data_IF_053995529504
#
_entry.id   IF_053995529504
#
_cell.length_a   1.000
_cell.length_b   1.000
_cell.length_c   1.000
_cell.angle_alpha   90.00
_cell.angle_beta   90.00
_cell.angle_gamma   90.00
#
_symmetry.space_group_name_H-M   'P 1'
#
loop_
_entity.id
_entity.type
_entity.pdbx_description
1 polymer ?
#
# COMPACT_ATOMS: atom_id res chain seq x y z
N UNK A 1 26.14 23.93 -9.60
CA UNK A 1 26.58 22.45 -10.36
C UNK A 1 26.03 21.61 -10.01
N UNK A 2 24.79 21.02 -10.81
CA UNK A 2 24.72 19.28 -10.23
C UNK A 2 25.95 18.73 -10.29
N UNK A 3 26.37 18.31 -9.27
CA UNK A 3 27.35 17.03 -8.97
C UNK A 3 27.29 15.72 -9.91
N UNK A 4 27.74 15.86 -11.37
CA UNK A 4 27.99 14.67 -11.52
C UNK A 4 27.40 13.45 -11.15
N UNK A 5 26.72 12.34 -11.35
CA UNK A 5 26.80 11.04 -10.24
C UNK A 5 27.89 10.29 -11.37
N UNK A 6 28.16 9.41 -10.51
CA UNK A 6 29.43 8.58 -11.21
C UNK A 6 28.84 7.69 -11.64
N UNK A 7 29.70 6.46 -12.43
CA UNK A 7 29.49 5.32 -12.90
C UNK A 7 29.54 4.57 -11.21
N UNK A 8 28.77 3.41 -11.04
CA UNK A 8 27.65 2.85 -12.17
C UNK A 8 26.11 4.15 -11.86
N UNK A 9 26.60 4.45 -10.86
CA UNK A 9 24.66 5.18 -10.37
C UNK A 9 24.35 6.51 -11.57
N UNK A 10 25.52 6.66 -12.20
CA UNK A 10 24.69 7.66 -13.20
C UNK A 10 24.37 6.70 -14.94
N UNK A 11 24.35 5.30 -14.61
CA UNK A 11 23.87 5.02 -15.35
C UNK A 11 21.90 4.50 -15.10
N UNK A 12 21.60 5.04 -14.01
CA UNK A 12 20.38 5.10 -13.39
C UNK A 12 19.47 6.41 -14.53
N UNK A 13 20.47 7.33 -14.78
CA UNK A 13 19.64 8.21 -15.37
C UNK A 13 19.36 8.24 -16.88
N UNK A 14 19.83 6.79 -17.65
CA UNK A 14 19.72 6.57 -18.72
C UNK A 14 18.69 4.84 -18.88
N UNK A 15 18.28 4.54 -18.06
CA UNK A 15 17.47 3.64 -17.83
C UNK A 15 15.64 4.06 -18.16
N UNK A 16 15.44 5.10 -18.43
CA UNK A 16 14.22 5.17 -18.67
C UNK A 16 13.36 4.47 -18.11
N UNK A 17 11.81 4.75 -18.71
CA UNK A 17 10.25 4.07 -18.09
C UNK A 17 10.71 2.46 -17.89
N UNK A 18 11.38 2.08 -16.53
CA UNK A 18 10.97 0.54 -16.65
C UNK A 18 9.46 -0.39 -15.95
N UNK A 19 8.90 -0.83 -16.90
CA UNK A 19 7.94 -1.69 -16.64
C UNK A 19 7.93 -2.72 -15.73
N UNK A 20 7.88 -1.82 -13.72
CA UNK A 20 7.28 -2.97 -13.38
C UNK A 20 6.17 -3.81 -13.52
N UNK A 21 6.36 -5.10 -13.50
CA UNK A 21 4.83 -5.92 -13.78
C UNK A 21 5.66 -7.34 -12.57
N UNK A 22 4.07 -6.59 -11.77
CA UNK A 22 3.43 -7.79 -10.51
C UNK A 22 4.88 -7.65 -9.49
N UNK A 23 5.34 -6.19 -8.95
CA UNK A 23 6.09 -5.85 -7.67
C UNK A 23 7.60 -6.90 -8.28
N UNK A 24 8.40 -7.10 -9.16
CA UNK A 24 9.12 -7.40 -9.84
C UNK A 24 10.20 -6.56 -10.83
N UNK A 25 11.17 -5.84 -9.50
CA UNK A 25 12.05 -5.16 -9.70
C UNK A 25 13.23 -5.69 -10.82
N UNK A 26 13.71 -5.14 -11.57
CA UNK A 26 15.06 -5.40 -12.55
C UNK A 26 16.03 -5.33 -11.11
N UNK A 27 17.30 -6.81 -11.43
CA UNK A 27 18.65 -6.49 -10.20
C UNK A 27 18.92 -5.49 -10.45
N UNK A 28 19.12 -4.48 -10.08
CA UNK A 28 19.88 -3.33 -9.47
C UNK A 28 21.40 -3.53 -9.74
N UNK A 29 21.83 -4.95 -8.87
CA UNK A 29 22.91 -4.78 -8.30
C UNK A 29 23.79 -5.66 -9.68
N UNK A 30 23.22 -5.95 -10.74
CA UNK A 30 23.22 -6.28 -11.73
C UNK A 30 24.62 -5.00 -12.87
N UNK A 31 24.05 -3.85 -12.24
CA UNK A 31 24.63 -2.56 -12.93
C UNK A 31 25.59 -2.24 -11.75
N UNK A 32 26.48 -3.32 -11.17
CA UNK A 32 27.61 -3.17 -10.24
C UNK A 32 27.51 -1.56 -8.74
N UNK A 33 26.08 -2.14 -8.43
CA UNK A 33 25.67 -0.97 -6.93
C UNK A 33 26.31 -2.07 -6.34
N UNK A 34 26.19 -1.51 -5.21
CA UNK A 34 26.80 -1.59 -3.90
C UNK A 34 26.71 -1.08 -2.89
N UNK A 35 27.56 -1.00 -1.36
CA UNK A 35 27.01 -0.42 -0.08
C UNK A 35 27.89 1.03 -0.23
N UNK A 36 29.13 0.47 -1.07
CA UNK A 36 29.74 2.05 -1.09
C UNK A 36 28.90 3.41 -1.57
N UNK A 37 27.68 2.79 -2.44
CA UNK A 37 27.24 3.79 -3.31
C UNK A 37 25.75 4.51 -3.20
N UNK A 38 25.23 3.77 -1.53
CA UNK A 38 24.44 4.36 -0.93
C UNK A 38 24.21 5.51 -0.72
N UNK A 39 25.45 6.27 -0.14
CA UNK A 39 25.49 8.16 -0.58
C UNK A 39 24.77 8.49 -1.94
N UNK A 40 25.49 7.85 -3.01
CA UNK A 40 24.99 8.42 -4.10
C UNK A 40 23.93 8.67 -4.49
N UNK A 41 23.19 6.49 -4.13
CA UNK A 41 22.32 6.54 -4.29
C UNK A 41 20.86 7.33 -3.55
N UNK A 42 21.22 7.47 -2.43
CA UNK A 42 20.15 8.69 -1.31
C UNK A 42 20.27 10.09 -2.12
N UNK A 43 21.29 10.32 -2.43
CA UNK A 43 21.40 11.85 -3.51
C UNK A 43 20.22 11.76 -4.07
N UNK A 44 20.23 10.77 -5.55
CA UNK A 44 19.61 10.82 -6.33
C UNK A 44 18.16 10.74 -5.89
N UNK A 45 17.89 9.42 -5.17
CA UNK A 45 16.27 9.13 -4.61
C UNK A 45 15.73 10.83 -3.83
N UNK A 46 16.75 11.45 -3.64
CA UNK A 46 16.21 12.64 -2.61
C UNK A 46 16.32 14.09 -3.52
N UNK A 47 16.90 13.54 -4.84
CA UNK A 47 17.14 14.95 -5.96
C UNK A 47 15.83 16.09 -6.78
N UNK A 48 15.50 17.05 -6.28
CA UNK A 48 14.49 18.04 -6.11
C UNK A 48 14.57 18.09 -7.69
N UNK A 49 15.60 18.04 -8.35
CA UNK A 49 15.97 18.57 -10.02
C UNK A 49 15.08 17.32 -11.03
N UNK A 50 15.69 15.72 -10.39
CA UNK A 50 14.91 14.36 -11.29
C UNK A 50 13.05 14.47 -10.39
N UNK A 51 12.79 14.70 -9.38
CA UNK A 51 11.81 14.64 -9.27
C UNK A 51 10.66 15.70 -10.12
N UNK A 52 11.44 16.77 -10.03
CA UNK A 52 10.32 17.81 -11.11
C UNK A 52 10.81 17.38 -12.66
N UNK A 53 11.54 16.68 -12.83
CA UNK A 53 11.84 16.19 -14.53
C UNK A 53 10.57 15.74 -14.75
N UNK A 54 10.82 15.53 -16.35
CA UNK A 54 9.35 15.24 -17.24
C UNK A 54 9.25 13.64 -16.77
N UNK A 55 7.53 13.56 -16.19
CA UNK A 55 8.19 11.85 -15.50
C UNK A 55 8.02 11.20 -16.61
N UNK A 56 7.92 10.78 -17.84
CA UNK A 56 8.24 9.77 -18.96
C UNK A 56 9.61 9.90 -18.93
N UNK A 57 10.73 10.82 -18.74
CA UNK A 57 11.64 11.02 -18.97
C UNK A 57 12.81 10.09 -18.50
N UNK A 58 14.07 9.68 -18.90
CA UNK A 58 15.24 9.23 -17.85
C UNK A 58 15.24 9.43 -16.74
N UNK A 59 15.37 10.79 -16.85
CA UNK A 59 15.46 11.63 -15.58
C UNK A 59 14.72 11.70 -14.45
N UNK A 60 13.19 11.48 -15.22
CA UNK A 60 12.32 11.56 -13.63
C UNK A 60 12.02 10.09 -13.73
N UNK A 61 12.55 8.87 -14.11
CA UNK A 61 12.70 7.57 -13.23
C UNK A 61 14.17 7.27 -12.64
N UNK A 62 14.81 8.14 -12.80
CA UNK A 62 16.01 7.86 -11.90
C UNK A 62 16.58 8.00 -10.26
N UNK A 63 15.21 9.07 -9.87
CA UNK A 63 14.90 8.75 -8.04
C UNK A 63 14.02 7.26 -8.18
N UNK A 64 12.80 6.62 -8.79
CA UNK A 64 12.22 5.11 -8.77
C UNK A 64 13.60 4.30 -8.71
N UNK A 65 14.30 4.12 -9.72
CA UNK A 65 15.36 3.27 -9.96
C UNK A 65 16.31 3.25 -8.19
N UNK A 66 16.68 4.30 -8.00
CA UNK A 66 17.82 4.67 -6.54
C UNK A 66 16.55 3.85 -5.67
N UNK A 67 15.41 4.14 -5.58
CA UNK A 67 14.64 3.52 -4.46
C UNK A 67 14.71 2.06 -4.53
N UNK A 68 14.96 1.16 -5.52
CA UNK A 68 14.86 0.02 -5.88
C UNK A 68 15.92 -0.39 -5.19
N UNK A 69 17.21 0.56 -5.91
CA UNK A 69 18.34 -0.09 -5.89
C UNK A 69 18.87 -0.27 -4.19
N UNK A 70 18.72 1.13 -3.57
CA UNK A 70 18.51 1.29 -2.29
C UNK A 70 18.11 0.26 -1.06
N UNK A 71 17.01 -0.11 -1.69
CA UNK A 71 16.08 -1.53 -1.12
C UNK A 71 16.53 -2.73 -1.43
N UNK A 72 17.12 -2.85 -2.79
CA UNK A 72 17.52 -4.23 -2.68
C UNK A 72 18.69 -4.08 -1.68
N UNK A 73 19.83 -3.37 -1.51
CA UNK A 73 20.67 -2.99 -0.86
C UNK A 73 20.42 -2.76 0.61
N UNK A 74 19.32 -3.16 1.04
CA UNK A 74 18.63 -2.82 2.34
C UNK A 74 19.37 -1.61 3.10
N UNK A 75 19.91 -0.85 2.00
CA UNK A 75 20.73 0.30 3.14
C UNK A 75 19.34 1.14 4.54
N UNK A 76 19.67 0.97 5.49
CA UNK A 76 18.86 1.91 6.55
C UNK A 76 19.01 3.21 6.70
N UNK A 77 19.90 3.47 6.18
CA UNK A 77 21.00 4.79 5.86
C UNK A 77 19.58 5.62 4.62
N UNK A 78 18.68 4.77 4.39
CA UNK A 78 18.13 5.08 3.15
C UNK A 78 16.78 5.46 3.67
N UNK A 79 16.57 5.17 4.83
CA UNK A 79 14.99 5.07 5.60
C UNK A 79 14.48 6.63 5.45
N UNK A 80 15.17 7.37 6.71
CA UNK A 80 14.45 8.52 7.29
C UNK A 80 14.73 9.88 5.87
N UNK A 81 15.66 9.77 4.63
CA UNK A 81 15.75 10.78 3.70
C UNK A 81 14.31 10.33 2.42
N UNK A 82 14.19 8.75 2.58
CA UNK A 82 12.85 8.26 1.56
C UNK A 82 11.19 8.50 2.44
N UNK A 83 11.70 8.51 3.50
CA UNK A 83 10.48 8.96 4.03
C UNK A 83 10.17 10.78 3.90
N UNK A 84 11.30 11.03 3.77
CA UNK A 84 11.05 13.17 3.72
C UNK A 84 10.56 12.82 2.17
N UNK A 85 10.80 11.92 1.28
CA UNK A 85 10.75 12.12 -0.12
C UNK A 85 9.07 11.46 -0.12
N UNK A 86 8.78 11.15 0.71
CA UNK A 86 7.14 10.18 0.60
C UNK A 86 6.36 11.04 0.91
N UNK A 87 7.05 12.60 2.29
CA UNK A 87 6.13 13.31 2.16
C UNK A 87 6.00 14.59 1.77
N UNK A 88 7.36 15.20 1.08
CA UNK A 88 6.93 15.61 -0.07
C UNK A 88 6.52 15.99 -1.30
N UNK A 89 6.40 14.22 -1.90
CA UNK A 89 5.94 13.80 -3.24
C UNK A 89 5.15 13.20 -3.30
N UNK A 90 3.76 13.36 -2.08
CA UNK A 90 3.14 12.43 -2.03
C UNK A 90 1.73 12.01 -3.23
N UNK A 91 1.82 13.49 -4.16
CA UNK A 91 1.08 13.82 -5.05
C UNK A 91 1.03 13.05 -6.23
N UNK A 92 2.54 12.26 -6.18
CA UNK A 92 2.95 11.70 -7.27
C UNK A 92 2.64 9.92 -6.73
N UNK A 93 1.79 9.05 -8.01
CA UNK A 93 1.52 7.82 -7.89
C UNK A 93 2.68 7.28 -7.85
N UNK A 94 3.27 7.36 -8.32
CA UNK A 94 4.83 6.18 -7.79
C UNK A 94 5.55 6.07 -6.55
N UNK A 95 5.23 7.40 -6.14
CA UNK A 95 5.74 7.41 -4.92
C UNK A 95 4.88 6.52 -3.64
N UNK A 96 3.30 7.00 -3.96
CA UNK A 96 2.19 6.34 -3.19
C UNK A 96 2.38 4.46 -3.76
N UNK A 97 2.60 4.34 -4.76
CA UNK A 97 2.73 2.89 -4.79
C UNK A 97 4.09 2.28 -4.60
N UNK A 98 5.16 3.01 -5.20
CA UNK A 98 6.82 1.80 -4.69
C UNK A 98 7.48 2.17 -3.20
N UNK A 99 7.49 3.38 -2.98
CA UNK A 99 8.36 3.50 -1.65
C UNK A 99 7.91 3.30 -0.46
N UNK A 100 6.16 2.96 -0.42
CA UNK A 100 6.52 1.93 0.67
C UNK A 100 6.74 0.62 0.77
N UNK A 101 6.55 -0.07 -0.58
CA UNK A 101 7.06 -1.30 -0.86
C UNK A 101 8.86 -0.80 -0.69
N UNK A 102 9.17 0.09 -1.07
CA UNK A 102 10.85 0.03 -1.33
C UNK A 102 11.62 0.31 0.50
N UNK A 103 10.61 1.02 1.15
CA UNK A 103 10.82 1.52 2.67
C UNK A 103 10.77 -0.19 3.60
N UNK A 104 10.13 -1.10 3.36
CA UNK A 104 9.67 -2.10 3.34
C UNK A 104 10.74 -3.39 3.55
N UNK A 105 11.27 -3.28 2.06
CA UNK A 105 12.32 -3.97 1.78
C UNK A 105 13.87 -3.32 2.81
N UNK A 106 14.16 -1.86 2.88
CA UNK A 106 15.60 -1.60 3.80
C UNK A 106 14.95 -2.38 4.53
N UNK A 107 13.98 -1.96 5.28
CA UNK A 107 13.23 -3.02 6.90
C UNK A 107 13.04 -2.03 8.05
N UNK A 108 13.67 -2.62 9.09
CA UNK A 108 13.26 -2.07 10.33
C UNK A 108 13.50 -0.35 10.65
N UNK A 109 14.56 0.03 10.02
CA UNK A 109 14.85 1.15 10.30
C UNK A 109 13.59 2.67 9.77
N UNK A 110 13.23 1.73 9.02
CA UNK A 110 11.63 2.85 8.31
C UNK A 110 10.74 2.46 9.42
N UNK A 111 10.51 1.91 10.23
CA UNK A 111 9.19 1.34 11.38
C UNK A 111 9.28 3.03 12.30
N UNK A 112 10.36 3.60 13.02
CA UNK A 112 10.03 4.86 13.68
C UNK A 112 9.68 5.99 13.15
N UNK A 113 10.27 6.08 11.71
CA UNK A 113 10.00 8.12 11.14
C UNK A 113 8.47 7.18 10.52
N UNK A 114 7.65 5.71 9.87
CA UNK A 114 6.55 5.69 9.28
C UNK A 114 5.45 5.80 10.82
N UNK A 115 5.87 5.42 12.13
CA UNK A 115 4.87 5.59 13.29
C UNK A 115 4.88 7.11 13.70
N UNK A 116 5.78 7.81 13.24
CA UNK A 116 5.87 9.29 14.03
C UNK A 116 4.60 9.81 12.33
N UNK A 117 4.60 9.07 11.59
CA UNK A 117 3.84 9.61 10.21
C UNK A 117 2.32 9.62 10.40
N UNK A 118 2.36 8.21 10.95
CA UNK A 118 0.81 7.72 11.35
C UNK A 118 0.16 8.22 12.15
N UNK A 119 0.68 8.64 13.40
CA UNK A 119 0.00 9.09 14.81
C UNK A 119 0.11 10.78 14.62
N UNK A 120 0.86 11.59 13.57
CA UNK A 120 0.35 13.13 13.59
C UNK A 120 -0.65 13.36 12.73
N UNK A 121 -1.54 13.48 13.75
CA UNK A 121 -2.96 14.15 13.22
C UNK A 121 -2.66 14.91 12.57
N UNK A 122 -2.05 15.76 12.52
CA UNK A 122 -1.65 17.01 11.51
C UNK A 122 -1.30 16.96 10.15
N UNK A 123 -1.37 15.59 9.83
CA UNK A 123 -0.83 15.28 8.28
C UNK A 123 -2.33 15.03 7.89
N UNK A 124 -1.65 15.06 6.31
CA UNK A 124 -3.07 14.24 5.53
C UNK A 124 -3.28 13.30 5.52
N UNK A 125 -4.25 12.49 4.89
CA UNK A 125 -5.04 11.60 5.59
C UNK A 125 -4.16 10.57 4.45
N UNK A 126 -3.79 10.78 3.57
CA UNK A 126 -2.94 9.91 2.60
C UNK A 126 -1.59 9.42 2.49
N UNK A 127 -1.26 10.58 3.62
CA UNK A 127 0.53 10.25 4.07
C UNK A 127 0.46 9.29 4.96
N UNK A 128 -0.83 9.40 5.69
CA UNK A 128 -1.01 8.46 6.78
C UNK A 128 -1.57 7.54 6.45
N UNK A 129 -2.15 7.25 5.53
CA UNK A 129 -2.11 5.50 4.47
C UNK A 129 -1.00 5.26 4.15
N UNK A 130 -0.34 5.72 3.97
CA UNK A 130 1.33 5.60 3.32
C UNK A 130 1.89 4.95 4.21
N UNK A 131 1.96 5.73 5.29
CA UNK A 131 2.78 5.58 6.59
C UNK A 131 2.27 4.07 7.04
N UNK A 132 0.98 3.70 7.11
CA UNK A 132 0.35 2.34 7.16
C UNK A 132 0.71 1.36 6.30
N UNK A 133 1.34 1.52 5.56
CA UNK A 133 1.27 0.95 3.97
C UNK A 133 2.99 0.35 4.11
N UNK A 134 3.58 1.51 4.69
CA UNK A 134 5.54 1.57 4.74
C UNK A 134 5.28 0.28 6.01
N UNK A 135 4.65 0.20 7.11
CA UNK A 135 4.37 -0.45 8.48
C UNK A 135 4.23 -1.88 7.92
N UNK A 136 2.92 -2.14 7.26
CA UNK A 136 2.70 -3.69 6.42
C UNK A 136 4.05 -4.09 5.60
N UNK A 137 4.94 -3.55 5.28
CA UNK A 137 5.31 -3.78 3.95
C UNK A 137 7.09 -4.24 4.84
N UNK A 138 7.16 -3.53 5.99
CA UNK A 138 8.15 -4.07 6.82
C UNK A 138 7.64 -5.63 7.65
N UNK A 139 6.45 -5.43 8.34
CA UNK A 139 6.20 -6.94 8.71
C UNK A 139 6.47 -7.99 7.74
N UNK A 140 5.59 -7.76 6.46
CA UNK A 140 5.62 -8.81 5.68
C UNK A 140 7.25 -8.58 5.11
N UNK A 141 8.44 -7.96 4.78
CA UNK A 141 9.75 -8.29 4.93
C UNK A 141 10.40 -8.85 5.83
N UNK A 142 10.25 -8.58 6.80
CA UNK A 142 10.61 -8.56 8.08
C UNK A 142 10.27 -9.23 9.28
N UNK A 143 9.58 -10.58 9.29
CA UNK A 143 8.71 -11.22 10.12
C UNK A 143 9.19 -10.97 11.43
N UNK A 144 10.24 -11.11 11.89
CA UNK A 144 10.80 -10.74 13.15
C UNK A 144 10.27 -9.47 14.01
N UNK A 145 9.42 -8.70 12.97
CA UNK A 145 9.16 -7.54 13.24
C UNK A 145 7.30 -7.46 13.18
N UNK A 146 7.05 -8.42 12.52
CA UNK A 146 5.45 -8.71 12.81
C UNK A 146 4.62 -8.20 13.76
N UNK A 147 5.00 -8.62 14.68
CA UNK A 147 4.26 -7.98 16.13
C UNK A 147 4.23 -6.76 16.64
N UNK A 148 5.74 -5.94 16.66
CA UNK A 148 5.91 -4.77 16.71
C UNK A 148 5.06 -3.83 15.46
N UNK A 149 5.20 -4.06 14.51
CA UNK A 149 3.96 -3.32 13.19
C UNK A 149 2.61 -3.28 13.45
N UNK A 150 2.23 -4.83 14.26
CA UNK A 150 0.66 -4.44 14.24
C UNK A 150 0.35 -4.39 15.40
N UNK A 151 1.04 -4.12 16.88
CA UNK A 151 0.92 -3.02 17.69
C UNK A 151 0.74 -1.93 17.61
N UNK A 152 1.42 -1.03 16.41
CA UNK A 152 1.64 0.12 16.07
C UNK A 152 0.15 0.73 15.57
N UNK A 153 -0.05 -0.52 14.76
CA UNK A 153 -1.23 -0.46 13.73
C UNK A 153 -2.46 -0.48 14.75
N UNK A 154 -2.67 -1.09 15.59
CA UNK A 154 -3.71 -1.87 16.61
C UNK A 154 -3.88 -0.45 17.60
N UNK A 155 -2.60 0.31 18.08
CA UNK A 155 -2.31 1.06 18.67
C UNK A 155 -3.25 2.61 18.07
N UNK A 156 -2.85 2.74 16.97
CA UNK A 156 -3.75 4.02 16.46
C UNK A 156 -5.43 3.22 15.92
N UNK A 157 -5.62 2.43 15.84
CA UNK A 157 -7.07 1.46 15.40
C UNK A 157 -7.74 2.43 16.76
N UNK A 158 -7.07 2.07 18.00
CA UNK A 158 -7.62 2.50 19.43
C UNK A 158 -8.64 3.96 19.21
N UNK A 159 -7.74 4.88 18.62
CA UNK A 159 -8.01 6.06 18.58
C UNK A 159 -9.74 6.36 17.17
N UNK A 160 -10.34 5.01 17.15
CA UNK A 160 -11.40 5.17 16.14
C UNK A 160 -12.32 5.45 16.52
N UNK A 161 -12.75 6.52 17.84
CA UNK A 161 -13.71 7.69 17.77
C UNK A 161 -13.35 8.72 16.79
N UNK A 162 -11.76 9.24 16.95
CA UNK A 162 -11.48 10.60 16.37
C UNK A 162 -11.08 9.94 15.19
N UNK A 163 -11.32 9.12 14.07
CA UNK A 163 -10.50 9.35 13.05
C UNK A 163 -11.22 8.51 12.05
N UNK A 164 -11.06 9.12 10.63
CA UNK A 164 -12.24 8.49 9.54
C UNK A 164 -12.62 6.93 9.56
N UNK A 165 -13.92 6.45 9.06
CA UNK A 165 -13.91 5.65 8.32
C UNK A 165 -13.20 4.77 7.60
N UNK A 166 -12.46 5.41 6.90
CA UNK A 166 -11.86 5.12 5.65
C UNK A 166 -10.28 4.82 6.38
N UNK A 167 -9.92 5.40 7.28
CA UNK A 167 -8.39 4.89 8.09
C UNK A 167 -8.77 3.82 8.89
N UNK A 168 -9.78 3.64 9.81
CA UNK A 168 -10.30 2.67 10.67
C UNK A 168 -10.02 1.51 9.32
N UNK A 169 -10.65 1.10 8.63
CA UNK A 169 -10.81 0.37 7.44
C UNK A 169 -9.33 -0.22 7.03
N UNK A 170 -8.75 0.75 6.78
CA UNK A 170 -7.30 0.99 6.26
C UNK A 170 -6.56 0.08 7.02
N UNK A 171 -6.41 0.12 8.42
CA UNK A 171 -5.62 -0.62 9.95
C UNK A 171 -6.64 -1.76 9.94
N UNK A 172 -8.30 -1.68 10.27
CA UNK A 172 -8.64 -3.34 10.45
C UNK A 172 -7.90 -4.24 9.25
N UNK A 173 -8.19 -3.60 7.80
CA UNK A 173 -7.44 -4.76 6.38
C UNK A 173 -5.92 -4.97 6.51
N UNK A 174 -5.15 -4.32 7.44
CA UNK A 174 -4.02 -4.64 7.74
C UNK A 174 -3.48 -5.78 8.81
N UNK A 175 -4.31 -4.75 9.88
CA UNK A 175 -4.29 -6.12 11.15
C UNK A 175 -4.50 -7.95 10.25
N UNK A 176 -6.00 -7.50 9.24
CA UNK A 176 -6.23 -9.01 8.87
C UNK A 176 -5.01 -9.47 8.22
N UNK A 177 -4.39 -8.77 7.32
CA UNK A 177 -3.26 -9.41 6.56
C UNK A 177 -2.11 -9.62 7.13
N UNK A 178 -1.79 -9.07 8.63
CA UNK A 178 -1.47 -10.04 9.41
C UNK A 178 -1.64 -10.56 10.48
N UNK A 179 -2.88 -11.12 10.51
CA UNK A 179 -3.64 -11.97 11.13
C UNK A 179 -3.09 -11.97 12.70
N UNK A 180 -3.45 -10.36 13.41
CA UNK A 180 -3.66 -10.27 14.56
C UNK A 180 -4.73 -10.52 15.26
N UNK A 181 -5.17 -11.32 15.71
CA UNK A 181 -6.26 -11.50 16.86
C UNK A 181 -5.88 -11.54 17.95
N UNK A 182 -5.13 -10.48 18.37
CA UNK A 182 -5.01 -9.65 19.30
C UNK A 182 -5.76 -8.48 19.58
N UNK A 183 -5.85 -7.92 18.29
CA UNK A 183 -7.07 -6.55 18.12
C UNK A 183 -7.99 -6.86 17.77
N UNK A 184 -8.85 -8.09 18.04
CA UNK A 184 -9.94 -8.55 17.31
C UNK A 184 -11.13 -7.76 18.34
N UNK A 185 -11.11 -7.64 19.73
CA UNK A 185 -11.97 -6.37 20.19
C UNK A 185 -11.86 -4.96 19.84
N UNK A 186 -10.83 -4.45 19.75
CA UNK A 186 -10.77 -2.91 18.99
C UNK A 186 -11.37 -3.58 17.89
N UNK A 187 -11.23 -3.70 17.06
CA UNK A 187 -11.85 -4.26 15.35
C UNK A 187 -12.87 -4.07 15.68
N UNK A 188 -14.07 -5.07 16.85
CA UNK A 188 -15.18 -5.14 17.12
C UNK A 188 -15.72 -3.63 17.57
N UNK A 189 -15.18 -3.26 18.51
CA UNK A 189 -15.66 -2.18 19.36
C UNK A 189 -16.15 -1.17 17.87
N UNK A 190 -14.83 -1.04 16.94
CA UNK A 190 -14.95 0.26 15.51
C UNK A 190 -16.36 -0.17 14.64
N UNK A 191 -16.18 -1.57 14.43
CA UNK A 191 -17.65 -2.04 13.97
C UNK A 191 -18.87 -2.06 14.45
N UNK A 192 -19.10 -2.26 15.64
CA UNK A 192 -20.53 -2.28 16.21
C UNK A 192 -20.37 -0.86 16.66
N UNK A 193 -19.57 0.33 16.76
CA UNK A 193 -19.59 1.55 16.21
C UNK A 193 -20.33 2.35 15.02
N UNK A 194 -20.55 1.46 14.33
CA UNK A 194 -20.42 1.83 12.45
C UNK A 194 -19.10 3.33 12.21
N UNK A 195 -18.00 2.68 12.64
CA UNK A 195 -16.83 3.76 12.44
C UNK A 195 -15.89 2.94 11.88
N UNK A 196 -16.40 1.96 11.27
CA UNK A 196 -15.28 1.31 9.77
C UNK A 196 -15.85 1.08 8.48
N UNK A 197 -15.34 1.97 7.30
CA UNK A 197 -15.83 1.24 6.26
C UNK A 197 -15.73 0.15 5.86
N UNK A 198 -16.92 -0.49 5.55
CA UNK A 198 -17.25 -1.55 5.03
C UNK A 198 -17.15 -1.45 3.41
N UNK A 199 -17.07 -0.64 3.12
CA UNK A 199 -16.78 -1.31 1.39
C UNK A 199 -15.50 -1.39 1.28
N UNK A 200 -14.52 -1.49 2.11
CA UNK A 200 -13.50 -1.34 2.13
C UNK A 200 -13.02 -3.24 2.59
N UNK A 201 -13.35 -3.12 3.95
CA UNK A 201 -12.96 -4.59 5.00
C UNK A 201 -13.99 -5.33 4.37
N UNK A 202 -15.40 -5.17 3.88
CA UNK A 202 -16.48 -6.32 4.52
C UNK A 202 -16.64 -5.95 5.86
N UNK A 203 -18.17 -6.33 6.11
CA UNK A 203 -19.06 -7.00 7.31
C UNK A 203 -18.04 -7.43 8.26
N UNK A 204 -17.75 -7.10 9.71
CA UNK A 204 -17.44 -8.19 10.40
C UNK A 204 -17.27 -8.89 10.70
N UNK A 205 -18.44 -10.16 10.30
CA UNK A 205 -18.14 -11.56 10.09
C UNK A 205 -17.11 -11.81 9.01
N UNK A 206 -17.49 -11.06 8.14
CA UNK A 206 -16.54 -11.40 6.96
C UNK A 206 -14.74 -11.33 7.64
N UNK A 207 -14.37 -10.30 8.28
CA UNK A 207 -13.43 -10.07 8.99
C UNK A 207 -12.88 -11.14 10.28
N UNK A 208 -13.60 -11.63 10.96
CA UNK A 208 -13.80 -12.41 11.70
C UNK A 208 -13.40 -14.14 11.28
N UNK A 209 -14.00 -14.57 10.07
CA UNK A 209 -13.45 -15.51 9.14
C UNK A 209 -12.06 -15.09 8.39
N UNK A 210 -11.63 -14.11 7.95
CA UNK A 210 -10.72 -14.04 7.41
C UNK A 210 -9.21 -14.01 8.68
N UNK A 211 -9.50 -13.69 9.53
CA UNK A 211 -8.82 -13.36 11.44
C UNK A 211 -9.45 -15.09 12.02
N UNK A 212 -9.66 -16.17 11.17
CA UNK A 212 -9.98 -17.89 11.69
C UNK A 212 -10.73 -17.53 12.87
N UNK A 213 -11.19 -16.72 13.42
CA UNK A 213 -12.53 -16.27 14.68
C UNK A 213 -13.84 -17.06 14.33
N UNK A 214 -14.11 -17.18 12.94
CA UNK A 214 -14.91 -18.13 12.54
C UNK A 214 -14.75 -19.10 11.52
N UNK A 215 -15.64 -20.00 11.21
CA UNK A 215 -15.26 -21.22 10.38
C UNK A 215 -15.84 -20.06 8.85
N UNK A 216 -15.25 -20.54 7.67
CA UNK A 216 -15.35 -20.32 6.58
C UNK A 216 -16.94 -20.99 5.93
N UNK A 217 -17.63 -19.86 5.49
CA UNK A 217 -18.71 -20.54 5.12
C UNK A 217 -19.01 -21.67 4.27
N UNK A 218 -20.10 -22.81 4.52
CA UNK A 218 -19.85 -24.15 3.82
C UNK A 218 -19.92 -23.40 2.06
N UNK A 219 -19.61 -24.04 0.85
CA UNK A 219 -19.71 -23.40 -0.08
C UNK A 219 -21.28 -23.89 -0.66
N UNK A 220 -21.90 -22.64 -0.60
CA UNK A 220 -23.63 -22.97 -1.45
C UNK A 220 -24.40 -21.92 -0.07
N UNK A 221 -23.74 -21.18 1.19
CA UNK A 221 -24.35 -20.34 1.54
C UNK A 221 -24.65 -19.12 1.23
N UNK A 222 -24.92 -18.31 0.12
CA UNK A 222 -24.92 -16.69 -0.08
C UNK A 222 -25.00 -16.01 1.06
N UNK A 223 -24.19 -14.98 1.33
CA UNK A 223 -24.34 -14.09 2.57
C UNK A 223 -26.11 -13.64 2.69
N UNK A 224 -26.12 -14.24 3.97
CA UNK A 224 -27.74 -13.61 3.95
C UNK A 224 -28.82 -12.38 3.73
N UNK A 225 -29.18 -12.40 3.02
CA UNK A 225 -29.99 -10.87 2.20
C UNK A 225 -31.01 -11.10 3.87
N UNK A 226 -30.70 -10.04 4.18
CA UNK A 226 -31.25 -9.45 5.58
C UNK A 226 -33.08 -8.73 5.14
N UNK A 227 -33.81 -9.97 4.80
CA UNK A 227 -35.19 -9.86 4.40
C UNK A 227 -35.52 -8.66 5.09
N UNK A 228 -35.98 -7.33 4.73
CA UNK A 228 -37.39 -7.00 4.37
C UNK A 228 -38.45 -7.79 4.48
N UNK A 229 -39.89 -7.65 4.83
CA UNK A 229 -40.40 -8.56 5.35
C UNK A 229 -41.55 -7.97 3.32
N UNK A 230 -41.84 -8.71 2.84
CA UNK A 230 -42.83 -8.58 1.65
C UNK A 230 -43.98 -7.86 1.77
N UNK A 231 -43.67 -6.76 1.42
CA UNK A 231 -44.40 -5.91 1.13
C UNK A 231 -45.64 -6.56 -0.25
N UNK A 232 -46.76 -6.64 0.16
CA UNK A 232 -48.06 -7.20 -1.33
C UNK A 232 -48.40 -5.68 -1.61
N UNK A 233 -47.93 -5.81 -2.83
CA UNK A 233 -48.86 -4.37 -3.56
C UNK A 233 -48.34 -3.43 -4.31
N UNK A 234 -47.04 -3.09 -4.24
CA UNK A 234 -46.18 -1.65 -4.98
C UNK A 234 -45.49 -2.25 -5.99
N UNK A 235 -45.74 -1.56 -7.17
CA UNK A 235 -44.66 -1.86 -8.44
C UNK A 235 -43.39 -1.67 -8.09
N UNK A 236 -42.33 -3.13 -8.34
CA UNK A 236 -41.46 -2.93 -7.74
C UNK A 236 -40.09 -2.00 -8.47
N UNK A 237 -39.64 -1.42 -7.51
CA UNK A 237 -38.35 -0.39 -8.56
C UNK A 237 -37.30 -1.66 -9.14
N UNK A 238 -37.04 -0.97 -9.96
CA UNK A 238 -36.30 -2.01 -10.97
C UNK A 238 -34.66 -1.96 -9.77
N UNK A 239 -34.60 -3.20 -9.18
CA UNK A 239 -33.55 -3.55 -8.83
C UNK A 239 -31.83 -3.39 -9.50
N UNK A 240 -30.96 -2.47 -8.60
CA UNK A 240 -29.71 -2.20 -9.96
C UNK A 240 -28.86 -3.41 -9.80
N UNK A 241 -28.52 -4.11 -11.28
CA UNK A 241 -27.63 -4.98 -11.12
C UNK A 241 -26.82 -5.10 -9.91
N UNK A 242 -26.39 -6.40 -9.35
CA UNK A 242 -24.74 -6.27 -8.84
C UNK A 242 -24.12 -5.90 -9.37
N UNK A 243 -23.01 -5.16 -9.45
CA UNK A 243 -21.77 -5.02 -9.72
C UNK A 243 -20.84 -5.64 -9.64
N UNK A 244 -19.99 -6.50 -11.23
CA UNK A 244 -19.54 -7.21 -11.10
C UNK A 244 -18.38 -7.31 -10.48
N UNK A 245 -17.52 -8.56 -10.16
CA UNK A 245 -16.50 -8.23 -9.36
C UNK A 245 -15.38 -8.08 -9.85
N UNK A 246 -14.40 -7.11 -8.85
CA UNK A 246 -12.91 -6.74 -10.03
C UNK A 246 -12.58 -8.16 -11.03
N UNK A 247 -12.60 -9.79 -10.78
CA UNK A 247 -12.23 -10.81 -11.60
C UNK A 247 -12.71 -11.01 -12.63
N UNK A 248 -14.27 -10.43 -12.74
CA UNK A 248 -15.19 -10.59 -13.75
C UNK A 248 -15.13 -9.15 -14.70
N UNK A 249 -14.71 -7.77 -14.04
CA UNK A 249 -14.92 -6.62 -14.89
C UNK A 249 -12.73 -6.88 -15.59
N UNK A 250 -11.87 -7.18 -15.02
CA UNK A 250 -10.63 -7.74 -15.75
C UNK A 250 -10.90 -8.97 -17.30
N UNK A 251 -11.97 -9.95 -16.88
CA UNK A 251 -12.27 -10.56 -17.80
C UNK A 251 -12.82 -10.51 -19.08
N UNK A 252 -13.81 -9.17 -18.80
CA UNK A 252 -14.51 -8.58 -19.86
C UNK A 252 -14.02 -7.52 -20.59
N UNK A 253 -12.50 -6.68 -19.80
CA UNK A 253 -11.80 -5.93 -20.74
C UNK A 253 -10.90 -6.17 -21.35
N UNK A 254 -10.97 -7.71 -20.81
CA UNK A 254 -9.61 -8.78 -22.24
C UNK A 254 -10.61 -9.23 -23.70
N UNK A 255 -11.88 -9.64 -22.79
CA UNK A 255 -12.41 -10.01 -24.26
C UNK A 255 -12.76 -9.09 -24.97
N UNK A 256 -12.80 -7.62 -24.52
CA UNK A 256 -13.50 -6.69 -25.72
C UNK A 256 -12.00 -6.04 -26.65
N UNK A 257 -10.80 -6.69 -25.53
CA UNK A 257 -9.48 -6.27 -26.40
C UNK A 257 -9.14 -7.50 -27.17
N UNK A 258 -9.52 -8.61 -27.32
CA UNK A 258 -9.69 -9.69 -28.39
C UNK A 258 -10.45 -9.73 -29.40
N UNK A 259 -11.48 -9.43 -29.22
CA UNK A 259 -12.57 -9.12 -30.44
C UNK A 259 -12.40 -7.69 -31.52
N UNK A 260 -11.68 -6.86 -30.80
CA UNK A 260 -11.01 -5.43 -31.10
C UNK A 260 -9.73 -5.83 -32.48
N UNK A 261 -8.91 -6.82 -31.87
CA UNK A 261 -7.41 -7.11 -32.51
C UNK A 261 -8.15 -8.00 -33.87
N UNK A 262 -9.47 -7.99 -34.22
CA UNK A 262 -10.13 -9.36 -35.12
C UNK A 262 -10.40 -8.90 -36.11
N UNK A 263 -10.43 -7.64 -36.04
CA UNK A 263 -11.42 -6.09 -37.16
C UNK A 263 -10.99 -5.56 -37.77
#
# INVERSE_FOLDING_TARGET
>A
MPEFYLPPVDRLLKLGAEPARRRTWPDYRNLGLEDHHVPALIRMATDPALHAAEERSPAGWAPIHAWRALAQLRAPAAAEPLLAVLQREMDSTWVFEELPVALGIIGPAALPGATLLLFDEGKDEDLRFAACGVILNVAHEHPERRDEAAGVLAQQLADWRDQSPQMNAILVSYLVELNDTAAATVMEEAFAAGRVDVTITGPWEDVQVDLGLLPEPEAGRTPTDHGFPPADGLPRPSTPKPGKSKTQRKAEKEARKRNRKKK
#
